data_IF_807894177888
#
_entry.id   IF_807894177888
#
_cell.length_a   1.000
_cell.length_b   1.000
_cell.length_c   1.000
_cell.angle_alpha   90.00
_cell.angle_beta   90.00
_cell.angle_gamma   90.00
#
_symmetry.space_group_name_H-M   'P 1'
#
loop_
_entity.id
_entity.type
_entity.pdbx_description
1 polymer ?
#
# COMPACT_ATOMS: atom_id res chain seq x y z
N UNK A 1 -22.12 -12.95 3.53
CA UNK A 1 -21.12 -12.27 3.96
C UNK A 1 -20.97 -11.45 2.32
N UNK A 2 -21.66 -10.99 2.50
CA UNK A 2 -22.19 -9.66 0.48
C UNK A 2 -21.25 -8.10 0.91
N UNK A 3 -21.65 -7.74 2.31
CA UNK A 3 -21.31 -6.47 3.04
C UNK A 3 -19.06 -6.84 2.94
N UNK A 4 -18.39 -7.29 3.02
CA UNK A 4 -16.89 -7.47 2.75
C UNK A 4 -16.88 -7.01 1.60
N UNK A 5 -17.43 -7.83 0.57
CA UNK A 5 -17.09 -7.84 -0.63
C UNK A 5 -17.21 -6.92 -1.61
N UNK A 6 -18.74 -5.37 -1.69
CA UNK A 6 -19.36 -4.36 -1.80
C UNK A 6 -18.21 -3.36 -1.28
N UNK A 7 -18.13 -3.40 -0.04
CA UNK A 7 -16.67 -2.40 0.40
C UNK A 7 -15.91 -2.51 -0.01
N UNK A 8 -15.20 -4.46 -0.42
CA UNK A 8 -13.56 -4.47 -1.45
C UNK A 8 -13.70 -3.32 -2.93
N UNK A 9 -15.04 -3.93 -3.44
CA UNK A 9 -14.81 -3.65 -5.25
C UNK A 9 -15.81 -1.75 -4.84
N UNK A 10 -15.68 -1.16 -3.60
CA UNK A 10 -15.94 0.23 -3.63
C UNK A 10 -14.65 1.05 -3.55
N UNK A 11 -13.96 0.43 -2.57
CA UNK A 11 -12.33 0.76 -2.67
C UNK A 11 -11.49 0.35 -4.09
N UNK A 12 -11.85 -0.75 -4.09
CA UNK A 12 -11.24 -0.78 -5.29
C UNK A 12 -11.49 0.24 -6.92
N UNK A 13 -13.07 0.74 -6.91
CA UNK A 13 -13.12 1.32 -7.50
C UNK A 13 -12.77 2.61 -7.56
N UNK A 14 -12.80 3.40 -5.94
CA UNK A 14 -12.33 4.56 -5.29
C UNK A 14 -10.79 4.77 -5.72
N UNK A 15 -9.74 3.94 -6.36
CA UNK A 15 -8.60 3.83 -6.77
C UNK A 15 -8.51 4.93 -7.35
N UNK A 16 -7.32 5.60 -6.92
CA UNK A 16 -6.84 7.21 -8.27
C UNK A 16 -6.44 6.37 -9.51
N UNK A 17 -6.84 6.47 -10.24
CA UNK A 17 -6.53 6.44 -12.14
C UNK A 17 -5.17 6.71 -12.14
N UNK A 18 -3.74 5.66 -11.52
CA UNK A 18 -2.49 5.46 -12.16
C UNK A 18 -2.19 5.30 -13.21
N UNK A 19 -0.89 5.27 -14.14
CA UNK A 19 -0.52 4.70 -15.13
C UNK A 19 -0.21 2.97 -15.04
N UNK A 20 -0.29 1.98 -15.69
CA UNK A 20 -0.30 0.93 -14.81
C UNK A 20 0.89 0.59 -14.72
N UNK A 21 1.42 1.21 -15.22
CA UNK A 21 3.52 1.20 -14.80
C UNK A 21 4.02 1.41 -13.24
N UNK A 22 3.77 3.08 -13.10
CA UNK A 22 3.17 3.70 -11.96
C UNK A 22 2.62 2.35 -10.73
N UNK A 23 1.42 1.71 -11.22
CA UNK A 23 0.58 0.86 -10.49
C UNK A 23 1.95 -0.28 -9.79
N UNK A 24 2.20 -0.50 -11.08
CA UNK A 24 3.25 -2.00 -10.84
C UNK A 24 4.48 -1.65 -10.21
N UNK A 25 4.81 -0.26 -10.63
CA UNK A 25 6.05 0.18 -9.27
C UNK A 25 6.00 -0.41 -7.87
N UNK A 26 4.76 0.71 -8.03
CA UNK A 26 4.75 1.40 -6.02
C UNK A 26 4.05 -0.62 -5.85
N UNK A 27 2.96 -1.17 -6.86
CA UNK A 27 2.66 -2.60 -6.15
C UNK A 27 4.23 -3.64 -5.69
N UNK A 28 5.16 -3.48 -6.38
CA UNK A 28 6.22 -4.26 -6.33
C UNK A 28 7.18 -3.58 -5.39
N UNK A 29 7.34 -2.59 -5.11
CA UNK A 29 8.08 -1.87 -3.49
C UNK A 29 6.49 -2.70 -2.26
N UNK A 30 5.28 -2.64 -2.13
CA UNK A 30 4.66 -3.08 -1.67
C UNK A 30 4.96 -4.10 -1.18
N UNK A 31 5.06 -5.54 -2.03
CA UNK A 31 5.67 -6.45 -2.38
C UNK A 31 6.26 -7.17 -1.46
N UNK A 32 7.46 -6.33 -2.12
CA UNK A 32 9.03 -6.63 -1.14
C UNK A 32 8.97 -5.87 0.15
N UNK A 33 8.08 -4.67 0.57
CA UNK A 33 8.07 -4.58 2.09
C UNK A 33 7.37 -5.81 3.23
N UNK A 34 6.41 -6.31 2.35
CA UNK A 34 5.55 -7.38 3.07
C UNK A 34 6.40 -8.62 3.10
N UNK A 35 7.22 -8.94 2.19
CA UNK A 35 8.16 -9.72 2.39
C UNK A 35 9.42 -9.43 3.89
N UNK A 36 9.79 -8.51 3.91
CA UNK A 36 10.41 -7.85 4.84
C UNK A 36 9.58 -8.19 6.09
N UNK A 37 8.31 -7.37 6.36
CA UNK A 37 7.75 -8.57 7.46
C UNK A 37 7.63 -9.60 7.96
N UNK A 38 7.13 -10.17 6.56
CA UNK A 38 7.40 -11.45 6.87
C UNK A 38 8.30 -12.32 7.81
N UNK A 39 9.62 -11.94 6.82
CA UNK A 39 10.61 -12.18 7.25
C UNK A 39 11.18 -11.86 8.43
N UNK A 40 10.85 -10.75 8.85
CA UNK A 40 11.27 -10.60 10.60
C UNK A 40 10.30 -11.01 11.48
N UNK A 41 9.22 -11.29 11.01
CA UNK A 41 8.04 -12.49 11.80
C UNK A 41 8.84 -14.05 12.03
N UNK A 42 9.32 -14.21 10.86
CA UNK A 42 9.53 -15.57 10.80
C UNK A 42 10.80 -15.93 11.79
N UNK A 43 11.86 -14.69 11.31
CA UNK A 43 12.96 -14.88 12.88
C UNK A 43 12.70 -14.45 14.50
N UNK A 44 11.46 -14.67 14.91
CA UNK A 44 10.84 -14.25 16.02
C UNK A 44 11.56 -12.47 16.12
N UNK A 45 11.65 -11.78 15.19
CA UNK A 45 12.12 -10.38 15.62
C UNK A 45 11.06 -9.82 15.84
N UNK A 46 10.25 -9.10 16.81
CA UNK A 46 9.12 -8.59 16.86
C UNK A 46 9.52 -6.84 16.69
N UNK A 47 10.87 -6.24 16.96
CA UNK A 47 11.62 -5.00 17.08
C UNK A 47 11.41 -4.58 15.38
N UNK A 48 12.17 -5.74 14.84
CA UNK A 48 12.70 -5.31 13.08
C UNK A 48 11.09 -5.96 12.82
N UNK A 49 10.10 -6.67 12.74
CA UNK A 49 8.83 -6.12 12.62
C UNK A 49 7.84 -5.63 12.49
N UNK A 50 7.84 -4.58 13.58
CA UNK A 50 7.21 -3.33 13.81
C UNK A 50 7.92 -2.35 12.93
N UNK A 51 9.52 -2.43 12.85
CA UNK A 51 9.81 -1.42 11.90
C UNK A 51 9.44 -1.48 10.77
N UNK A 52 9.64 -2.49 10.21
CA UNK A 52 9.16 -3.04 9.11
C UNK A 52 7.64 -2.91 8.57
N UNK A 53 6.99 -3.18 9.36
CA UNK A 53 5.85 -2.34 9.57
C UNK A 53 4.87 -1.06 9.25
N UNK A 54 6.11 -0.33 10.03
CA UNK A 54 6.06 1.32 10.09
C UNK A 54 6.73 1.56 8.96
N UNK A 55 7.69 1.57 8.29
CA UNK A 55 8.07 1.61 6.98
C UNK A 55 7.51 1.41 5.72
N UNK A 56 6.64 0.03 5.51
CA UNK A 56 5.00 -0.16 4.99
C UNK A 56 4.43 1.23 5.16
N UNK A 57 3.87 1.04 6.12
CA UNK A 57 2.70 2.13 6.34
C UNK A 57 3.24 4.01 6.15
N UNK A 58 4.13 4.22 6.19
CA UNK A 58 4.84 5.33 5.68
C UNK A 58 5.11 5.01 3.87
N UNK A 59 5.41 4.12 3.54
CA UNK A 59 5.45 4.35 1.97
C UNK A 59 4.50 3.81 1.61
N UNK A 60 3.12 3.16 1.99
CA UNK A 60 1.79 3.91 0.72
C UNK A 60 1.31 4.72 1.61
N UNK A 61 1.53 5.33 2.53
CA UNK A 61 0.80 6.73 2.88
C UNK A 61 0.93 7.79 2.14
N UNK A 62 2.23 7.72 1.88
CA UNK A 62 3.69 8.23 0.81
C UNK A 62 2.78 8.59 -0.59
N UNK A 63 2.64 7.13 -0.97
CA UNK A 63 2.40 6.94 -2.33
C UNK A 63 1.11 7.60 -2.45
N UNK A 64 -0.14 7.48 -1.34
CA UNK A 64 -1.42 7.80 -1.52
C UNK A 64 -1.55 9.24 -1.67
N UNK A 65 -0.75 10.08 -0.83
CA UNK A 65 -0.57 11.40 -0.55
C UNK A 65 -0.08 11.90 -1.73
N UNK A 66 1.09 11.37 -2.84
CA UNK A 66 1.69 11.82 -3.65
C UNK A 66 0.57 11.70 -5.24
N UNK A 67 -0.75 10.43 -4.71
CA UNK A 67 -1.84 10.84 -6.33
C UNK A 67 -2.61 11.65 -5.58
N UNK A 68 -3.09 11.76 -4.55
CA UNK A 68 -4.47 13.00 -3.92
C UNK A 68 -3.91 14.14 -4.36
N UNK A 69 -2.44 14.66 -4.10
CA UNK A 69 -2.22 15.96 -4.68
C UNK A 69 -2.57 16.15 -6.00
N UNK A 70 -2.06 15.12 -7.02
CA UNK A 70 -1.78 15.24 -8.66
C UNK A 70 -3.12 15.38 -9.08
N UNK A 71 -4.60 14.87 -8.38
CA UNK A 71 -5.71 14.92 -8.60
C UNK A 71 -6.62 16.38 -8.26
N UNK A 72 -5.89 16.90 -7.30
CA UNK A 72 -6.24 18.64 -6.79
C UNK A 72 -5.42 19.69 -7.87
N UNK A 73 -4.34 19.01 -8.91
CA UNK A 73 -3.64 20.20 -9.59
C UNK A 73 -4.23 19.99 -10.93
N UNK A 74 -5.10 19.51 -11.40
CA UNK A 74 -5.94 18.97 -12.19
C UNK A 74 -7.36 19.64 -12.37
N UNK A 75 -7.59 20.56 -11.49
CA UNK A 75 -8.77 21.28 -11.33
C UNK A 75 -8.40 22.75 -11.69
#
# INVERSE_FOLDING_TARGET
MAIHVALLDWLIAARPTVTDQALHEHNNVSYQQHIAIVDAIRRHDPDEADRALQSHLNSVSATWHAFGQTTNKKK
#
